data_IF_950250507295
#
_entry.id   IF_950250507295
#
_cell.length_a   1.000
_cell.length_b   1.000
_cell.length_c   1.000
_cell.angle_alpha   90.00
_cell.angle_beta   90.00
_cell.angle_gamma   90.00
#
_symmetry.space_group_name_H-M   'P 1'
#
loop_
_entity.id
_entity.type
_entity.pdbx_description
1 polymer ?
#
# COMPACT_ATOMS: atom_id res chain seq x y z
N UNK A 1 16.77 31.51 25.46
CA UNK A 1 17.12 30.73 26.51
C UNK A 1 16.62 29.58 25.65
N UNK A 2 17.56 28.17 25.98
CA UNK A 2 17.47 27.05 25.44
C UNK A 2 16.14 26.29 26.26
N UNK A 3 15.19 25.57 25.89
CA UNK A 3 14.44 24.95 26.98
C UNK A 3 14.12 23.62 26.22
N UNK A 4 14.60 22.52 26.74
CA UNK A 4 14.01 21.15 26.65
C UNK A 4 12.41 20.89 26.67
N UNK A 5 11.68 20.64 25.47
CA UNK A 5 10.44 19.96 25.71
C UNK A 5 10.33 18.92 26.33
N UNK A 6 10.52 18.98 27.52
CA UNK A 6 10.27 18.03 29.01
C UNK A 6 8.78 17.31 28.57
N UNK A 7 8.45 16.43 29.02
CA UNK A 7 7.19 16.14 30.13
C UNK A 7 6.68 14.32 29.00
N UNK A 8 6.82 13.73 28.57
CA UNK A 8 6.18 12.62 28.14
C UNK A 8 7.41 11.14 27.57
N UNK A 9 8.23 11.57 28.25
CA UNK A 9 9.59 10.54 28.25
C UNK A 9 9.53 10.00 26.49
N UNK A 10 8.89 10.30 25.84
CA UNK A 10 8.87 10.10 24.21
C UNK A 10 9.76 10.99 23.52
N UNK A 11 10.63 11.60 24.15
CA UNK A 11 11.51 12.74 23.85
C UNK A 11 13.07 13.04 23.98
N UNK A 12 13.11 11.88 25.04
CA UNK A 12 14.47 11.91 25.27
C UNK A 12 15.15 10.76 25.03
N UNK A 13 16.65 10.86 24.33
CA UNK A 13 17.19 9.22 23.99
C UNK A 13 16.77 8.94 22.32
N UNK A 14 15.97 9.85 22.23
CA UNK A 14 14.79 9.87 20.75
C UNK A 14 15.86 10.73 19.54
N UNK A 15 16.40 10.36 18.76
CA UNK A 15 17.05 11.12 17.63
C UNK A 15 16.26 11.71 16.12
N UNK A 16 15.83 13.07 16.19
CA UNK A 16 15.28 13.55 15.14
C UNK A 16 16.24 13.94 13.86
N UNK A 17 15.59 13.14 12.68
CA UNK A 17 16.19 13.47 11.42
C UNK A 17 15.89 15.21 10.78
N UNK A 18 14.49 15.07 11.26
CA UNK A 18 13.62 16.50 9.83
C UNK A 18 12.50 16.66 11.25
N UNK A 19 12.22 18.00 11.31
CA UNK A 19 11.27 18.84 11.53
C UNK A 19 10.21 19.21 10.76
N UNK A 20 9.50 19.74 10.80
CA UNK A 20 7.96 20.35 10.16
C UNK A 20 6.88 20.50 10.81
N UNK A 21 6.36 21.99 10.68
CA UNK A 21 5.58 22.43 11.28
C UNK A 21 4.20 22.72 10.31
N UNK A 22 2.95 22.09 10.40
CA UNK A 22 2.20 22.42 9.78
C UNK A 22 0.99 22.78 10.30
N UNK A 23 -0.11 23.49 9.77
CA UNK A 23 -1.28 24.51 10.60
C UNK A 23 -1.94 23.01 10.52
N UNK A 24 -3.36 22.77 11.34
CA UNK A 24 -4.36 22.65 11.83
C UNK A 24 -5.46 23.02 11.87
N UNK A 25 -6.00 23.98 11.74
CA UNK A 25 -7.08 24.49 12.01
C UNK A 25 -6.09 26.29 12.58
N UNK A 26 -7.27 26.14 13.93
CA UNK A 26 -5.98 27.09 14.75
C UNK A 26 -4.32 26.57 15.56
N UNK A 27 -4.41 25.44 15.25
CA UNK A 27 -3.16 24.81 16.06
C UNK A 27 -1.91 24.53 14.67
N UNK A 28 -0.97 24.79 15.19
CA UNK A 28 0.65 24.68 15.29
C UNK A 28 1.07 23.08 15.50
N UNK A 29 1.01 22.09 14.67
CA UNK A 29 1.10 20.83 14.96
C UNK A 29 2.97 20.57 14.41
N UNK A 30 3.62 20.19 15.35
CA UNK A 30 5.19 20.09 14.91
C UNK A 30 5.06 18.00 14.52
N UNK A 31 5.65 18.23 13.56
CA UNK A 31 5.71 16.66 12.91
C UNK A 31 7.48 16.59 13.01
N UNK A 32 7.34 14.99 13.52
CA UNK A 32 9.08 14.90 13.71
C UNK A 32 9.77 13.98 13.05
N UNK A 33 10.40 13.52 12.51
CA UNK A 33 11.03 12.30 11.83
C UNK A 33 11.61 11.86 12.81
N UNK A 34 11.85 10.63 13.10
CA UNK A 34 12.25 9.74 14.47
C UNK A 34 13.14 8.85 13.92
N UNK A 35 14.27 8.56 14.68
CA UNK A 35 15.24 7.10 14.22
C UNK A 35 14.80 6.07 14.82
N UNK A 36 13.64 5.61 15.57
CA UNK A 36 13.26 4.46 15.80
C UNK A 36 11.17 4.76 16.07
N UNK A 37 10.96 5.77 16.21
CA UNK A 37 9.89 6.10 16.79
C UNK A 37 8.87 6.29 15.85
N UNK A 38 9.44 6.23 14.42
CA UNK A 38 8.62 6.93 13.14
C UNK A 38 8.43 8.11 13.40
N UNK A 39 6.72 8.78 13.02
CA UNK A 39 6.70 10.32 13.45
C UNK A 39 5.94 10.38 14.73
N UNK A 40 6.90 11.83 15.26
CA UNK A 40 6.32 11.99 16.20
C UNK A 40 5.64 13.21 16.07
N UNK A 41 4.24 13.52 16.90
CA UNK A 41 3.71 14.66 16.54
C UNK A 41 3.63 15.41 17.82
N UNK A 42 3.34 16.45 17.68
CA UNK A 42 3.14 17.56 18.82
C UNK A 42 2.51 18.69 18.37
N UNK A 43 1.39 19.41 19.16
CA UNK A 43 0.70 20.64 19.41
C UNK A 43 2.09 21.47 19.73
N UNK A 44 2.02 22.35 18.91
CA UNK A 44 3.19 23.60 19.75
C UNK A 44 2.50 24.94 19.21
N UNK A 45 1.43 24.70 19.38
CA UNK A 45 0.14 26.15 19.43
C UNK A 45 1.48 27.23 20.34
N UNK A 46 0.94 26.78 21.68
CA UNK A 46 1.97 27.74 22.59
C UNK A 46 2.88 26.75 22.42
N UNK A 47 4.60 27.25 22.14
CA UNK A 47 5.88 26.32 22.28
C UNK A 47 6.02 26.67 23.72
N UNK A 48 5.65 27.07 24.50
CA UNK A 48 5.80 26.99 26.19
C UNK A 48 4.98 25.70 26.49
N UNK A 49 3.89 25.43 25.97
CA UNK A 49 3.20 24.40 26.58
C UNK A 49 2.31 23.55 25.66
N UNK A 50 4.06 22.87 24.78
CA UNK A 50 4.00 22.03 23.53
C UNK A 50 3.51 20.79 24.16
N UNK A 51 2.03 20.19 23.66
CA UNK A 51 1.54 18.69 24.37
C UNK A 51 2.00 17.56 23.04
N UNK A 52 2.14 16.16 23.47
CA UNK A 52 1.85 15.12 22.75
C UNK A 52 0.61 14.97 21.61
N UNK A 53 1.07 14.66 20.41
CA UNK A 53 -0.45 14.04 20.11
C UNK A 53 -0.49 12.43 19.71
N UNK A 54 -1.27 11.74 20.44
CA UNK A 54 -1.25 10.51 19.89
C UNK A 54 -3.00 10.02 19.98
N UNK A 55 -3.51 10.32 18.82
CA UNK A 55 -4.57 10.68 18.91
C UNK A 55 -5.64 9.11 17.86
N UNK A 56 -4.19 8.61 17.26
CA UNK A 56 -4.62 7.35 16.39
C UNK A 56 -4.72 7.92 14.87
N UNK A 57 -4.60 9.02 14.33
CA UNK A 57 -5.41 10.00 12.90
C UNK A 57 -4.13 9.59 12.26
N UNK A 58 -3.11 8.95 12.80
CA UNK A 58 -2.37 9.03 11.43
C UNK A 58 -1.05 7.44 11.56
N UNK A 59 -1.49 6.80 10.45
CA UNK A 59 -1.19 5.49 10.89
C UNK A 59 0.29 5.45 10.72
N UNK A 60 0.95 4.14 11.48
CA UNK A 60 2.36 4.13 11.66
C UNK A 60 2.84 3.86 10.20
N UNK A 61 4.14 4.61 10.08
CA UNK A 61 5.18 4.60 9.36
C UNK A 61 5.89 2.91 8.59
N UNK A 62 5.91 2.30 7.66
CA UNK A 62 6.38 1.01 7.17
C UNK A 62 7.62 0.53 7.78
N UNK A 63 8.55 1.62 8.32
CA UNK A 63 9.67 1.63 9.10
C UNK A 63 9.77 2.85 10.19
N UNK A 64 10.13 2.28 11.34
CA UNK A 64 10.40 2.95 12.25
C UNK A 64 11.71 4.90 12.00
N UNK A 65 11.99 4.06 10.93
CA UNK A 65 13.42 5.21 10.67
C UNK A 65 12.83 5.94 9.93
N UNK A 66 11.85 7.30 10.15
CA UNK A 66 11.72 8.09 9.31
C UNK A 66 12.79 9.38 8.76
N UNK A 67 13.45 9.74 7.88
CA UNK A 67 14.15 10.42 7.19
C UNK A 67 14.07 11.90 6.77
N UNK A 68 12.65 12.21 6.89
CA UNK A 68 12.37 13.60 6.26
C UNK A 68 10.64 12.98 6.21
N UNK A 69 9.89 14.30 6.14
CA UNK A 69 8.56 14.45 6.24
C UNK A 69 8.30 15.87 5.58
N UNK A 70 7.43 15.51 4.19
CA UNK A 70 7.28 16.80 3.38
C UNK A 70 5.57 17.04 2.90
N UNK A 71 4.99 17.95 3.48
CA UNK A 71 3.92 18.49 2.86
C UNK A 71 3.74 18.97 1.22
N UNK A 72 2.84 18.47 0.53
CA UNK A 72 2.58 19.14 -0.50
C UNK A 72 0.89 20.08 -0.67
N UNK A 73 0.78 20.77 -1.65
CA UNK A 73 -0.29 22.38 -2.03
C UNK A 73 -1.35 21.90 -1.48
N UNK A 74 -1.69 19.93 -1.47
CA UNK A 74 -3.22 20.02 -1.34
C UNK A 74 -3.32 19.14 -0.04
N UNK A 75 -2.37 19.06 0.51
CA UNK A 75 -1.82 19.08 2.28
C UNK A 75 -1.82 16.94 2.25
N UNK A 76 -1.56 16.62 1.27
CA UNK A 76 -0.79 15.07 1.76
C UNK A 76 0.32 15.09 2.21
N UNK A 77 0.94 14.32 2.63
CA UNK A 77 2.38 14.17 3.43
C UNK A 77 3.16 13.01 2.91
N UNK A 78 4.52 13.16 2.77
CA UNK A 78 5.18 12.16 2.10
C UNK A 78 6.47 12.27 3.23
N UNK A 79 6.52 10.55 4.01
CA UNK A 79 7.67 10.44 5.24
C UNK A 79 8.32 9.40 4.23
N UNK A 80 9.49 9.75 4.23
CA UNK A 80 10.74 8.96 3.50
C UNK A 80 11.30 8.08 5.02
N UNK A 81 11.43 6.92 4.60
CA UNK A 81 11.43 6.01 5.69
C UNK A 81 13.11 4.91 4.99
N UNK A 82 13.08 4.14 5.83
CA UNK A 82 13.94 2.87 5.31
C UNK A 82 13.21 1.73 4.53
N UNK A 83 12.15 2.00 4.63
CA UNK A 83 11.67 0.67 3.50
C UNK A 83 10.10 1.66 3.13
N UNK A 84 10.39 2.73 2.21
CA UNK A 84 9.65 3.40 0.87
C UNK A 84 9.37 4.63 1.23
N UNK A 85 8.30 5.28 0.46
CA UNK A 85 7.63 6.13 1.17
C UNK A 85 6.19 6.20 1.18
N UNK A 86 6.02 6.93 2.23
CA UNK A 86 4.57 6.52 2.99
C UNK A 86 3.81 7.94 2.24
N UNK A 87 2.59 7.94 1.90
CA UNK A 87 2.17 8.84 1.91
C UNK A 87 0.78 8.91 2.38
N UNK A 88 0.67 9.98 2.89
CA UNK A 88 -0.57 10.48 4.20
C UNK A 88 -1.23 11.45 3.38
N UNK A 89 -2.92 10.73 2.97
CA UNK A 89 -3.60 11.77 2.34
C UNK A 89 -5.03 12.18 3.37
N UNK A 90 -4.90 13.33 3.33
CA UNK A 90 -6.08 13.72 4.18
C UNK A 90 -7.50 12.88 4.09
N UNK A 91 -8.34 12.43 4.84
CA UNK A 91 -9.36 11.64 4.99
C UNK A 91 -10.51 12.17 5.65
N UNK A 92 -12.36 12.00 5.33
CA UNK A 92 -13.23 12.70 5.93
C UNK A 92 -13.50 12.67 7.22
N UNK A 93 -12.78 12.04 8.00
CA UNK A 93 -12.63 11.99 9.28
C UNK A 93 -11.74 12.68 10.39
N UNK A 94 -11.14 13.66 9.49
CA UNK A 94 -9.93 14.03 9.89
C UNK A 94 -8.48 13.69 10.24
N UNK A 95 -8.21 12.73 10.18
CA UNK A 95 -6.91 11.68 9.89
C UNK A 95 -6.64 11.44 8.40
N UNK A 96 -5.87 10.10 8.31
CA UNK A 96 -5.13 10.08 6.98
C UNK A 96 -4.93 9.22 6.46
N UNK A 97 -5.81 8.56 5.49
CA UNK A 97 -5.57 7.51 4.79
C UNK A 97 -3.95 7.22 4.71
N UNK A 98 -3.24 5.85 4.19
CA UNK A 98 -1.92 5.70 3.83
C UNK A 98 -2.01 5.20 2.36
N UNK A 99 -0.79 4.70 1.64
CA UNK A 99 -0.36 4.37 0.64
C UNK A 99 1.33 4.41 0.90
N UNK A 100 2.14 3.14 0.81
CA UNK A 100 3.41 2.64 0.94
C UNK A 100 3.82 2.67 -0.86
N UNK A 101 4.73 3.34 -1.10
CA UNK A 101 5.39 3.32 -2.22
C UNK A 101 6.69 2.58 -2.21
N UNK A 102 6.96 1.19 -2.76
CA UNK A 102 8.53 0.56 -2.31
C UNK A 102 9.19 0.14 -4.41
N UNK A 103 10.46 -0.22 -4.41
CA UNK A 103 10.81 -0.57 -5.79
C UNK A 103 9.43 -0.94 -6.66
N UNK A 104 8.90 -2.26 -6.08
CA UNK A 104 7.53 -2.63 -6.81
C UNK A 104 6.45 -1.80 -7.27
N UNK A 105 6.42 -0.47 -6.57
CA UNK A 105 5.41 0.57 -7.30
C UNK A 105 6.30 1.42 -8.10
N UNK A 106 7.73 1.54 -8.64
CA UNK A 106 8.22 2.23 -9.14
C UNK A 106 9.66 3.14 -8.69
N UNK A 107 9.57 3.45 -7.33
CA UNK A 107 10.59 3.57 -6.82
C UNK A 107 12.16 3.12 -7.49
N UNK A 108 13.08 4.04 -7.68
CA UNK A 108 14.61 3.37 -7.82
C UNK A 108 15.38 2.51 -6.66
N UNK A 109 14.66 3.04 -5.41
CA UNK A 109 15.52 2.50 -4.26
C UNK A 109 14.30 2.67 -3.29
N UNK A 110 14.14 1.43 -1.94
CA UNK A 110 12.92 1.35 -0.97
C UNK A 110 14.39 2.32 -0.16
N UNK A 111 15.09 2.53 0.67
CA UNK A 111 15.74 3.29 1.37
C UNK A 111 16.10 4.45 0.92
N UNK A 112 14.86 5.71 1.27
CA UNK A 112 15.58 7.39 1.37
C UNK A 112 16.22 7.87 2.02
N UNK A 113 16.85 8.77 1.53
CA UNK A 113 18.07 9.74 2.03
C UNK A 113 17.52 10.72 2.93
N UNK A 114 18.08 11.34 4.24
CA UNK A 114 17.82 12.44 5.02
C UNK A 114 17.76 14.07 3.88
N UNK A 115 16.68 14.82 4.11
CA UNK A 115 16.14 15.89 3.76
C UNK A 115 16.06 15.84 2.08
N UNK A 116 16.45 14.58 1.49
CA UNK A 116 16.28 14.24 -0.08
C UNK A 116 14.74 14.22 -0.61
N UNK A 117 13.94 15.38 -0.23
CA UNK A 117 12.78 15.24 -1.18
C UNK A 117 12.45 17.04 -1.35
N UNK A 118 11.15 17.13 -2.52
CA UNK A 118 11.27 18.06 -3.06
C UNK A 118 9.49 18.65 -3.42
N UNK A 119 9.01 18.76 -3.17
CA UNK A 119 7.55 19.37 -3.85
C UNK A 119 7.88 20.29 -4.83
N UNK A 120 7.09 19.92 -6.06
CA UNK A 120 7.50 21.55 -7.31
C UNK A 120 6.34 22.21 -7.43
N UNK A 121 6.30 23.04 -8.18
CA UNK A 121 5.11 23.80 -8.23
C UNK A 121 4.06 23.28 -9.35
N UNK A 122 4.07 21.80 -9.72
CA UNK A 122 2.84 21.31 -10.61
C UNK A 122 2.84 20.01 -9.59
N UNK A 123 2.84 20.01 -7.57
CA UNK A 123 2.20 19.04 -7.16
C UNK A 123 3.37 17.70 -7.64
N UNK A 124 4.31 17.84 -8.15
CA UNK A 124 5.04 16.27 -8.43
C UNK A 124 6.34 16.23 -6.98
N UNK A 125 6.02 15.05 -6.34
CA UNK A 125 6.87 14.55 -5.44
C UNK A 125 8.22 13.78 -6.22
N UNK A 126 9.58 14.68 -5.72
CA UNK A 126 10.78 14.55 -5.68
C UNK A 126 11.20 13.16 -4.60
N UNK A 127 11.89 12.38 -4.90
CA UNK A 127 12.76 11.81 -3.45
C UNK A 127 14.28 11.46 -3.82
N UNK A 128 15.34 11.89 -3.28
CA UNK A 128 16.63 10.87 -3.36
C UNK A 128 16.57 9.52 -2.61
N UNK A 129 17.35 8.70 -3.01
CA UNK A 129 17.02 7.22 -2.50
C UNK A 129 18.39 6.62 -2.25
N UNK A 130 18.79 5.73 -1.94
CA UNK A 130 20.21 4.82 -2.03
C UNK A 130 20.34 4.86 -3.37
N UNK A 131 19.54 4.24 -4.72
CA UNK A 131 19.67 4.06 -5.89
C UNK A 131 19.50 5.40 -7.01
N UNK A 132 19.53 6.51 -6.12
CA UNK A 132 19.29 7.92 -6.96
C UNK A 132 18.22 8.94 -6.61
N UNK A 133 17.61 9.37 -7.68
CA UNK A 133 16.20 10.23 -7.91
C UNK A 133 14.98 9.17 -8.67
N UNK A 134 14.35 9.82 -7.60
CA UNK A 134 12.44 9.00 -8.19
C UNK A 134 11.64 10.64 -8.44
N UNK A 135 10.50 10.37 -9.18
CA UNK A 135 9.64 11.20 -9.70
C UNK A 135 8.33 11.01 -9.30
N UNK A 136 7.49 11.26 -8.55
CA UNK A 136 6.03 10.78 -8.41
C UNK A 136 5.25 11.79 -8.57
N UNK A 137 4.04 11.73 -9.75
CA UNK A 137 3.60 12.51 -10.37
C UNK A 137 1.73 12.01 -10.14
N UNK A 138 1.37 12.61 -8.91
CA UNK A 138 -0.06 12.56 -8.56
C UNK A 138 -1.52 12.71 -9.23
N UNK A 139 -0.69 13.59 -10.31
CA UNK A 139 -1.98 13.83 -11.32
C UNK A 139 -2.22 12.91 -12.77
N UNK A 140 -0.85 12.07 -12.86
CA UNK A 140 -0.77 11.09 -13.70
C UNK A 140 -1.46 10.18 -13.28
N UNK A 141 -1.31 9.39 -12.32
CA UNK A 141 -2.16 8.20 -11.43
C UNK A 141 -3.63 8.47 -11.45
N UNK A 142 -4.46 9.79 -11.25
CA UNK A 142 -5.71 9.76 -11.10
C UNK A 142 -6.37 9.15 -12.72
N UNK A 143 -5.31 9.75 -13.27
CA UNK A 143 -5.77 9.69 -15.18
C UNK A 143 -5.84 8.61 -16.02
N UNK A 144 -4.69 7.54 -14.88
CA UNK A 144 -4.78 6.07 -15.37
C UNK A 144 -4.97 4.61 -14.73
N UNK A 145 -6.08 5.31 -14.29
CA UNK A 145 -6.76 4.20 -13.05
C UNK A 145 -7.77 3.61 -13.78
N UNK A 146 -7.38 2.01 -14.59
CA UNK A 146 -8.50 1.46 -15.32
C UNK A 146 -9.22 0.41 -14.63
N UNK A 147 -10.23 1.13 -14.20
CA UNK A 147 -11.17 0.20 -13.51
C UNK A 147 -12.02 -0.54 -13.50
N UNK A 148 -11.79 -1.15 -15.21
CA UNK A 148 -13.06 -1.93 -15.82
C UNK A 148 -12.51 -3.02 -15.31
N UNK A 149 -13.61 -4.28 -15.21
CA UNK A 149 -13.35 -5.25 -14.76
C UNK A 149 -12.10 -6.06 -15.75
N UNK A 150 -11.03 -6.72 -15.38
CA UNK A 150 -10.19 -7.42 -16.61
C UNK A 150 -11.04 -8.64 -16.53
N UNK A 151 -10.84 -9.39 -17.67
CA UNK A 151 -11.24 -10.90 -18.13
C UNK A 151 -10.65 -11.30 -17.49
N UNK A 152 -10.77 -12.27 -16.41
CA UNK A 152 -10.37 -13.71 -16.32
C UNK A 152 -10.99 -14.91 -17.02
N UNK A 153 -9.44 -15.50 -17.45
CA UNK A 153 -9.17 -16.26 -18.38
C UNK A 153 -8.89 -17.62 -17.80
N UNK A 154 -9.44 -18.82 -17.99
CA UNK A 154 -9.02 -20.29 -17.79
C UNK A 154 -7.87 -20.48 -19.00
N UNK A 155 -6.65 -20.70 -18.32
CA UNK A 155 -5.32 -21.22 -19.04
C UNK A 155 -4.61 -22.84 -19.21
N UNK A 156 -5.60 -23.54 -18.43
CA UNK A 156 -5.14 -24.73 -18.59
C UNK A 156 -6.85 -25.40 -17.74
N UNK A 157 -6.88 -26.87 -18.11
CA UNK A 157 -7.60 -27.86 -17.51
C UNK A 157 -6.68 -28.91 -17.40
N UNK A 158 -6.91 -30.11 -16.29
CA UNK A 158 -6.29 -31.04 -16.63
C UNK A 158 -7.19 -31.81 -15.93
N UNK A 159 -7.67 -33.40 -16.87
CA UNK A 159 -8.17 -34.34 -16.14
C UNK A 159 -7.45 -35.25 -15.89
N UNK A 160 -7.80 -36.16 -14.83
CA UNK A 160 -6.89 -37.21 -14.51
C UNK A 160 -5.93 -36.64 -14.47
N UNK A 161 -4.78 -36.16 -14.87
CA UNK A 161 -3.82 -35.83 -15.27
C UNK A 161 -3.33 -35.58 -16.75
N UNK A 162 -4.40 -35.74 -17.24
CA UNK A 162 -4.45 -35.13 -19.23
C UNK A 162 -4.64 -33.51 -19.34
N UNK A 163 -3.95 -33.13 -20.29
CA UNK A 163 -4.54 -31.44 -20.51
C UNK A 163 -5.35 -31.67 -21.33
N UNK A 164 -6.49 -30.67 -20.98
CA UNK A 164 -7.51 -30.46 -21.63
C UNK A 164 -8.08 -28.96 -22.26
N UNK A 165 -8.19 -28.68 -23.82
CA UNK A 165 -8.77 -27.44 -23.83
C UNK A 165 -9.91 -26.56 -23.62
N UNK A 166 -9.75 -25.68 -22.73
CA UNK A 166 -10.78 -25.27 -22.43
C UNK A 166 -11.49 -24.12 -23.25
N UNK A 167 -10.64 -23.44 -24.26
CA UNK A 167 -10.55 -22.18 -25.06
C UNK A 167 -12.17 -22.10 -25.90
N UNK A 168 -12.52 -21.15 -25.41
CA UNK A 168 -13.79 -20.65 -26.24
C UNK A 168 -15.38 -22.30 -26.05
N UNK A 169 -15.41 -22.96 -25.00
CA UNK A 169 -16.21 -23.27 -24.49
C UNK A 169 -16.84 -22.79 -23.25
N UNK A 170 -18.21 -23.25 -23.84
CA UNK A 170 -19.13 -22.54 -22.63
C UNK A 170 -20.11 -23.74 -21.95
N UNK A 171 -19.76 -24.73 -22.31
CA UNK A 171 -20.29 -26.32 -21.49
C UNK A 171 -19.05 -27.12 -21.93
N UNK A 172 -18.49 -27.63 -20.48
CA UNK A 172 -17.97 -28.69 -20.61
C UNK A 172 -18.32 -30.44 -20.13
N UNK A 173 -18.01 -31.26 -20.60
CA UNK A 173 -18.80 -32.82 -20.03
C UNK A 173 -17.56 -33.29 -20.43
N UNK A 174 -17.38 -33.84 -19.08
CA UNK A 174 -15.99 -34.80 -18.69
C UNK A 174 -16.32 -35.78 -18.79
N UNK A 175 -15.93 -36.92 -18.94
CA UNK A 175 -15.43 -38.28 -19.29
C UNK A 175 -15.94 -39.24 -17.48
N UNK A 176 -16.98 -39.88 -17.95
CA UNK A 176 -17.31 -40.49 -17.04
C UNK A 176 -16.66 -41.47 -16.17
N UNK A 177 -16.56 -41.25 -14.58
CA UNK A 177 -15.52 -41.89 -14.09
C UNK A 177 -14.15 -40.66 -13.76
N UNK A 178 -14.50 -40.22 -14.21
CA UNK A 178 -13.24 -38.69 -13.85
C UNK A 178 -13.22 -38.48 -12.52
N UNK A 179 -11.89 -38.17 -11.96
CA UNK A 179 -11.26 -39.06 -10.46
C UNK A 179 -11.12 -37.37 -10.02
N UNK A 180 -10.38 -36.26 -10.85
CA UNK A 180 -9.45 -35.37 -10.58
C UNK A 180 -9.82 -34.59 -11.36
N UNK A 181 -10.06 -33.36 -10.96
CA UNK A 181 -9.90 -31.64 -12.31
C UNK A 181 -8.90 -30.85 -11.46
N UNK A 182 -8.26 -30.60 -12.23
CA UNK A 182 -7.63 -28.92 -11.81
C UNK A 182 -7.90 -28.20 -13.30
N UNK A 183 -8.01 -26.81 -12.83
CA UNK A 183 -8.30 -26.00 -13.75
C UNK A 183 -7.55 -24.83 -13.09
N UNK A 184 -7.06 -24.10 -14.05
CA UNK A 184 -6.00 -23.42 -13.63
C UNK A 184 -6.88 -21.41 -14.55
N UNK A 185 -6.58 -20.22 -14.09
CA UNK A 185 -7.11 -19.28 -14.45
C UNK A 185 -6.37 -18.09 -13.80
N UNK A 186 -6.25 -17.16 -15.12
CA UNK A 186 -5.66 -15.98 -14.88
C UNK A 186 -6.50 -15.14 -15.11
N UNK A 187 -5.98 -13.64 -14.35
CA UNK A 187 -6.59 -12.26 -14.55
C UNK A 187 -5.55 -11.33 -15.72
N UNK A 188 -6.06 -10.99 -16.60
CA UNK A 188 -4.68 -10.25 -17.21
C UNK A 188 -4.83 -8.74 -17.21
N UNK A 189 -4.39 -8.35 -15.76
CA UNK A 189 -4.62 -6.97 -15.24
C UNK A 189 -3.82 -5.99 -16.09
N UNK A 190 -2.49 -6.68 -16.78
CA UNK A 190 -1.61 -6.13 -17.59
C UNK A 190 -0.61 -4.70 -16.47
N UNK A 191 -1.01 -5.21 -15.31
CA UNK A 191 -0.28 -4.63 -14.10
C UNK A 191 -0.38 -5.11 -12.44
N UNK A 192 0.58 -5.43 -11.85
CA UNK A 192 0.61 -5.74 -10.98
C UNK A 192 -0.11 -7.42 -10.46
N UNK A 193 -0.16 -8.23 -11.70
CA UNK A 193 -0.70 -9.39 -11.71
C UNK A 193 -0.58 -10.36 -10.47
N UNK A 194 0.77 -10.26 -9.59
CA UNK A 194 1.34 -10.96 -8.70
C UNK A 194 0.57 -10.23 -7.34
N UNK A 195 -0.08 -9.32 -7.38
CA UNK A 195 -1.09 -9.08 -6.42
C UNK A 195 -2.96 -9.57 -6.47
N UNK A 196 -2.71 -10.20 -7.63
CA UNK A 196 -4.11 -10.17 -8.00
C UNK A 196 -4.62 -11.34 -6.99
N UNK A 197 -5.71 -11.39 -6.26
CA UNK A 197 -6.42 -12.09 -5.57
C UNK A 197 -7.46 -12.69 -6.35
N UNK A 198 -8.01 -14.26 -5.62
CA UNK A 198 -8.70 -15.06 -6.41
C UNK A 198 -9.96 -15.46 -5.92
N UNK A 199 -11.27 -15.27 -5.51
CA UNK A 199 -12.20 -16.37 -4.95
C UNK A 199 -13.15 -17.18 -6.00
N UNK A 200 -13.27 -18.19 -5.96
CA UNK A 200 -13.45 -19.05 -6.87
C UNK A 200 -14.80 -20.31 -6.17
N UNK A 201 -16.40 -20.44 -6.91
CA UNK A 201 -17.06 -21.19 -6.26
C UNK A 201 -17.66 -22.34 -7.46
N UNK A 202 -17.36 -23.50 -7.44
CA UNK A 202 -17.89 -24.58 -8.24
C UNK A 202 -19.41 -25.21 -7.50
N UNK A 203 -20.82 -24.41 -8.11
CA UNK A 203 -21.70 -24.53 -7.71
C UNK A 203 -22.44 -26.58 -8.20
N UNK A 204 -22.54 -26.62 -6.42
CA UNK A 204 -23.32 -28.28 -6.83
C UNK A 204 -22.07 -28.72 -5.80
N UNK A 205 -20.90 -28.21 -5.61
CA UNK A 205 -19.89 -28.65 -5.04
C UNK A 205 -19.46 -28.05 -3.65
N UNK A 206 -18.86 -26.78 -4.05
CA UNK A 206 -18.98 -25.91 -3.07
C UNK A 206 -19.92 -25.31 -2.20
N UNK A 207 -20.57 -25.14 -0.98
CA UNK A 207 -21.61 -24.67 -0.29
C UNK A 207 -21.36 -23.24 -0.61
N UNK A 208 -20.10 -23.00 -0.33
CA UNK A 208 -20.14 -21.59 -0.72
C UNK A 208 -18.98 -20.73 -1.17
N UNK A 209 -18.24 -19.43 -1.68
CA UNK A 209 -17.29 -19.11 -2.18
C UNK A 209 -16.51 -19.35 -1.51
N UNK A 210 -15.00 -19.65 -1.32
CA UNK A 210 -13.40 -19.96 -0.65
C UNK A 210 -13.32 -18.35 -0.37
N UNK A 211 -12.15 -18.14 0.39
CA UNK A 211 -11.54 -17.07 0.63
C UNK A 211 -11.00 -16.37 -0.17
N UNK A 212 -10.68 -15.13 -0.26
CA UNK A 212 -9.68 -14.82 -1.32
C UNK A 212 -8.15 -14.92 -0.88
N UNK A 213 -7.71 -15.53 -2.31
CA UNK A 213 -6.46 -16.10 -2.21
C UNK A 213 -5.69 -15.51 -3.59
N UNK A 214 -4.10 -15.89 -3.31
CA UNK A 214 -3.66 -15.87 -4.44
C UNK A 214 -3.58 -16.84 -5.38
N UNK A 215 -3.65 -17.67 -4.87
CA UNK A 215 -3.78 -19.17 -5.87
C UNK A 215 -4.83 -19.00 -7.02
N UNK A 216 -4.07 -19.36 -8.09
CA UNK A 216 -4.91 -19.26 -9.66
C UNK A 216 -5.02 -20.59 -10.03
N UNK A 217 -5.43 -21.83 -9.18
CA UNK A 217 -5.50 -22.99 -9.51
C UNK A 217 -6.46 -23.71 -8.34
N UNK A 218 -7.66 -24.01 -8.63
CA UNK A 218 -8.67 -24.71 -8.29
C UNK A 218 -8.10 -27.06 -8.34
N UNK A 219 -8.41 -27.40 -7.16
CA UNK A 219 -8.26 -28.96 -7.47
C UNK A 219 -9.86 -29.55 -7.11
N UNK A 220 -10.03 -30.57 -7.94
CA UNK A 220 -11.64 -30.70 -7.20
C UNK A 220 -11.51 -32.68 -7.59
N UNK A 221 -12.43 -33.34 -6.32
CA UNK A 221 -11.79 -34.66 -6.75
C UNK A 221 -12.99 -35.35 -5.82
N UNK A 222 -13.69 -36.44 -6.63
CA UNK A 222 -14.44 -36.74 -6.26
C UNK A 222 -16.14 -36.26 -7.05
N UNK A 223 -16.21 -35.80 -7.66
CA UNK A 223 -16.90 -35.12 -8.53
C UNK A 223 -18.19 -35.91 -8.96
N UNK A 224 -19.45 -36.06 -8.31
CA UNK A 224 -21.10 -36.56 -8.22
C UNK A 224 -21.05 -36.27 -10.03
N UNK A 225 -21.81 -37.18 -10.66
CA UNK A 225 -22.49 -36.96 -12.17
C UNK A 225 -23.37 -36.00 -12.00
N UNK A 226 -23.15 -35.00 -12.56
CA UNK A 226 -24.58 -33.57 -12.56
C UNK A 226 -24.16 -32.53 -13.65
#
# INVERSE_FOLDING_TARGET
>A
QWRLLAGTGALEGEGFRALTVMSDGSRSILWAASNRSGVVRYDVTDPRNAEPISDGRVPAPPDPTVYSILPDSKGRIYVCTNNGVQQLTPNSEGGYSERVFRRRDGLVHDECNTQAQAVDAEDRYWVGTLGGLSVFDPNIQAASRDTRPKPLHFTSAMVDGESSDLQGREEWRLPAGTRELQIEYTLLSGLREQESTYRSQLLGYDSEAGAWTHEHVRHFSGLDPG
#
